data_IF_751286154334
#
_entry.id   IF_751286154334
#
_cell.length_a   1.000
_cell.length_b   1.000
_cell.length_c   1.000
_cell.angle_alpha   90.00
_cell.angle_beta   90.00
_cell.angle_gamma   90.00
#
_symmetry.space_group_name_H-M   'P 1'
#
loop_
_entity.id
_entity.type
_entity.pdbx_description
1 polymer ?
#
# COMPACT_ATOMS: atom_id res chain seq x y z
N UNK A 1 -6.11 -17.05 3.67
CA UNK A 1 -5.89 -15.99 2.73
C UNK A 1 -4.86 -17.01 1.50
N UNK A 2 -4.98 -17.02 0.39
CA UNK A 2 -4.12 -17.87 -0.68
C UNK A 2 -2.47 -17.59 -0.61
N UNK A 3 -1.90 -18.55 -0.84
CA UNK A 3 -0.44 -18.40 -0.96
C UNK A 3 -0.20 -17.70 -1.86
N UNK A 4 -1.10 -17.78 -2.97
CA UNK A 4 -0.89 -16.70 -4.39
C UNK A 4 -1.01 -15.71 -4.12
N UNK A 5 -2.05 -14.78 -2.80
CA UNK A 5 -2.44 -13.57 -2.17
C UNK A 5 -1.19 -12.70 -2.01
N UNK A 6 -0.71 -13.97 -1.11
CA UNK A 6 0.48 -13.08 -0.16
C UNK A 6 1.55 -13.43 -1.25
N UNK A 7 1.94 -14.02 -2.12
CA UNK A 7 2.96 -13.43 -3.08
C UNK A 7 2.73 -12.77 -4.40
N UNK A 8 1.77 -12.34 -4.51
CA UNK A 8 1.35 -11.37 -4.96
C UNK A 8 1.30 -9.93 -4.34
N UNK A 9 0.65 -9.68 -2.98
CA UNK A 9 1.22 -8.70 -2.18
C UNK A 9 2.94 -8.42 -2.26
N UNK A 10 3.45 -9.20 -1.90
CA UNK A 10 4.78 -9.24 -1.58
C UNK A 10 5.40 -8.66 -3.07
N UNK A 11 5.19 -9.31 -4.05
CA UNK A 11 5.63 -8.22 -4.98
C UNK A 11 4.85 -6.75 -5.35
N UNK A 12 3.90 -6.97 -5.13
CA UNK A 12 3.69 -5.37 -5.33
C UNK A 12 4.07 -4.40 -4.45
N UNK A 13 4.63 -5.12 -2.95
CA UNK A 13 5.17 -4.51 -2.39
C UNK A 13 6.90 -3.93 -2.71
N UNK A 14 7.21 -4.87 -2.82
CA UNK A 14 8.83 -5.11 -3.33
C UNK A 14 8.50 -4.35 -4.81
N UNK A 15 7.88 -4.39 -5.77
CA UNK A 15 8.15 -3.14 -7.07
C UNK A 15 7.68 -1.70 -6.40
N UNK A 16 6.76 -1.61 -5.51
CA UNK A 16 7.05 -0.28 -5.17
C UNK A 16 8.33 0.30 -4.67
N UNK A 17 8.35 -0.45 -3.47
CA UNK A 17 9.66 -0.01 -2.88
C UNK A 17 11.18 0.07 -3.94
N UNK A 18 11.15 -0.87 -4.71
CA UNK A 18 12.18 -0.79 -6.24
C UNK A 18 12.06 0.18 -6.79
N UNK A 19 10.80 1.03 -6.88
CA UNK A 19 10.62 2.13 -7.64
C UNK A 19 11.41 3.49 -7.04
N UNK A 20 11.14 3.77 -5.74
CA UNK A 20 11.92 4.47 -5.08
C UNK A 20 13.14 4.49 -4.59
N UNK A 21 13.71 3.21 -4.15
CA UNK A 21 15.26 3.33 -4.17
C UNK A 21 15.97 2.73 -5.25
N UNK A 22 15.32 2.30 -6.91
CA UNK A 22 16.02 2.13 -7.77
C UNK A 22 16.96 3.79 -8.37
N UNK A 23 15.86 5.09 -8.53
CA UNK A 23 16.37 6.18 -8.49
C UNK A 23 17.61 6.45 -7.79
N UNK A 24 17.92 6.28 -6.23
CA UNK A 24 18.68 6.27 -5.23
C UNK A 24 20.22 5.76 -6.04
N UNK A 25 19.86 4.58 -6.00
CA UNK A 25 20.96 3.61 -6.49
C UNK A 25 21.86 3.99 -7.89
N UNK A 26 20.82 4.71 -8.75
CA UNK A 26 21.11 5.26 -10.56
C UNK A 26 22.63 6.23 -10.03
N UNK A 27 22.04 7.23 -8.70
CA UNK A 27 22.67 8.36 -8.37
C UNK A 27 23.95 8.29 -7.57
N UNK A 28 24.30 6.88 -7.36
CA UNK A 28 25.35 6.39 -6.66
C UNK A 28 26.09 5.37 -6.81
N UNK A 29 26.45 5.13 -8.05
CA UNK A 29 27.00 3.83 -8.52
C UNK A 29 28.59 3.74 -7.27
N UNK A 30 28.35 2.26 -6.82
CA UNK A 30 28.73 1.73 -5.88
C UNK A 30 28.24 1.16 -4.88
N UNK A 31 26.94 1.58 -4.43
CA UNK A 31 25.96 0.37 -3.63
C UNK A 31 25.83 -1.12 -3.56
N UNK A 32 26.33 -1.76 -2.37
CA UNK A 32 26.54 -3.07 -1.94
C UNK A 32 25.15 -3.33 -2.55
N UNK A 33 25.42 -4.72 -3.28
CA UNK A 33 23.97 -5.64 -3.74
C UNK A 33 22.95 -5.97 -2.19
N UNK A 34 24.06 -6.06 -1.44
CA UNK A 34 23.16 -6.42 -0.09
C UNK A 34 22.64 -5.36 1.29
N UNK A 35 23.63 -4.15 0.76
CA UNK A 35 22.60 -2.67 0.93
C UNK A 35 21.61 -2.19 0.33
N UNK A 36 21.57 -2.56 -0.84
CA UNK A 36 19.59 -2.25 -1.46
C UNK A 36 18.95 -3.38 -1.63
N UNK A 37 19.54 -5.06 -0.98
CA UNK A 37 18.18 -5.99 -0.54
C UNK A 37 17.83 -5.19 0.80
N UNK A 38 18.52 -5.12 1.92
CA UNK A 38 18.39 -4.49 3.05
C UNK A 38 17.09 -2.97 2.89
N UNK A 39 17.43 -2.61 1.83
CA UNK A 39 16.55 -1.49 1.84
C UNK A 39 15.19 -1.96 1.12
N UNK A 40 14.96 -2.98 0.35
CA UNK A 40 14.16 -3.37 -0.66
C UNK A 40 13.18 -4.12 0.08
N UNK A 41 13.67 -5.16 0.57
CA UNK A 41 12.85 -6.22 1.96
C UNK A 41 12.11 -5.50 2.82
N UNK A 42 12.49 -4.66 3.77
CA UNK A 42 11.87 -3.84 4.67
C UNK A 42 10.89 -2.93 4.04
N UNK A 43 11.38 -2.33 3.03
CA UNK A 43 9.99 -1.75 2.28
C UNK A 43 8.47 -2.34 1.71
N UNK A 44 9.98 -3.25 1.41
CA UNK A 44 8.40 -4.20 0.37
C UNK A 44 7.17 -5.22 1.40
N UNK A 45 8.13 -5.55 2.31
CA UNK A 45 7.31 -5.70 3.62
C UNK A 45 6.32 -5.02 3.65
N UNK A 46 6.56 -3.17 3.83
CA UNK A 46 5.35 -2.46 4.90
C UNK A 46 4.60 -1.99 3.43
N UNK A 47 4.93 -2.04 2.49
CA UNK A 47 3.95 -1.60 1.24
C UNK A 47 3.16 -3.02 0.98
N UNK A 48 3.63 -3.95 1.07
CA UNK A 48 2.69 -5.00 0.89
C UNK A 48 1.68 -5.50 2.08
N UNK A 49 1.91 -5.11 3.45
CA UNK A 49 1.48 -4.76 4.05
C UNK A 49 0.09 -3.62 4.01
N UNK A 50 0.66 -2.94 3.63
CA UNK A 50 -0.21 -1.30 3.81
C UNK A 50 -1.34 -1.67 2.08
N UNK A 51 -1.27 -2.99 1.50
CA UNK A 51 -2.25 -3.04 0.19
C UNK A 51 -3.02 -4.08 0.99
N UNK A 52 -2.68 -5.06 2.00
CA UNK A 52 -3.05 -5.87 2.23
C UNK A 52 -4.17 -5.24 3.38
N UNK A 53 -3.94 -3.99 4.11
CA UNK A 53 -4.79 -3.98 4.99
C UNK A 53 -6.03 -3.14 4.29
N UNK A 54 -5.78 -2.65 3.31
CA UNK A 54 -6.99 -1.37 2.52
C UNK A 54 -8.09 -1.98 2.28
N UNK A 55 -8.28 -3.13 1.56
CA UNK A 55 -9.64 -3.96 1.42
C UNK A 55 -10.08 -4.37 3.09
N UNK A 56 -9.12 -4.55 4.24
CA UNK A 56 -9.86 -4.83 5.25
C UNK A 56 -10.73 -3.63 6.32
N UNK A 57 -9.82 -2.61 6.25
CA UNK A 57 -10.04 -0.92 6.70
C UNK A 57 -11.03 -0.70 6.07
N UNK A 58 -11.40 -0.76 4.58
CA UNK A 58 -12.65 -0.25 3.71
C UNK A 58 -13.82 -1.31 4.20
N UNK A 59 -13.87 -1.99 4.37
CA UNK A 59 -14.85 -3.77 4.89
C UNK A 59 -15.65 -3.25 6.43
N UNK A 60 -14.24 -3.03 7.31
CA UNK A 60 -14.51 -2.89 8.98
C UNK A 60 -15.19 -1.30 8.74
N UNK A 61 -14.43 -0.46 8.24
CA UNK A 61 -15.38 1.18 7.68
C UNK A 61 -17.00 0.97 7.25
N UNK A 62 -16.94 0.02 6.31
CA UNK A 62 -18.34 0.04 5.98
C UNK A 62 -19.48 -0.79 6.93
N UNK A 63 -18.68 -2.07 7.89
CA UNK A 63 -19.56 -2.26 8.43
C UNK A 63 -20.17 -1.64 9.65
N UNK A 64 -19.10 -0.93 10.41
CA UNK A 64 -19.04 0.10 11.99
C UNK A 64 -19.85 1.58 11.13
N UNK A 65 -19.07 2.23 10.06
CA UNK A 65 -19.86 3.46 9.80
C UNK A 65 -21.45 3.42 9.16
N UNK A 66 -21.44 2.60 8.48
CA UNK A 66 -22.62 2.85 7.22
C UNK A 66 -24.08 0.91 7.63
N UNK A 67 -23.51 0.34 9.31
CA UNK A 67 -24.82 -0.17 9.86
C UNK A 67 -24.77 -1.13 8.37
N UNK A 68 -23.74 -1.77 7.73
CA UNK A 68 -24.66 -2.71 6.68
C UNK A 68 -24.61 -3.89 6.94
N UNK A 69 -25.51 -4.71 6.31
CA UNK A 69 -26.03 -5.67 7.18
C UNK A 69 -25.06 -6.70 7.34
N UNK A 70 -24.66 -7.84 8.21
CA UNK A 70 -23.42 -8.54 8.48
C UNK A 70 -23.35 -9.64 7.70
N UNK A 71 -22.47 -9.54 6.90
CA UNK A 71 -22.44 -10.76 5.97
C UNK A 71 -22.03 -12.02 5.84
N UNK A 72 -22.55 -12.81 5.70
CA UNK A 72 -22.19 -14.39 6.46
C UNK A 72 -20.85 -14.72 5.70
N UNK A 73 -20.39 -14.02 4.79
CA UNK A 73 -19.66 -14.28 3.67
C UNK A 73 -18.19 -13.29 4.48
N UNK A 74 -17.53 -14.00 5.14
CA UNK A 74 -16.65 -12.62 5.63
C UNK A 74 -15.36 -12.39 4.33
N UNK A 75 -14.55 -11.04 4.50
CA UNK A 75 -14.01 -10.61 3.48
C UNK A 75 -12.72 -11.67 2.90
N UNK A 76 -12.97 -12.52 1.61
CA UNK A 76 -12.75 -13.16 0.98
C UNK A 76 -11.49 -12.39 0.05
N UNK A 77 -10.19 -12.59 -0.02
CA UNK A 77 -9.50 -11.95 -0.94
C UNK A 77 -9.69 -12.70 -2.49
N UNK A 78 -10.14 -12.63 -3.20
CA UNK A 78 -9.95 -12.83 -4.41
C UNK A 78 -9.36 -12.31 -5.52
N UNK A 79 -9.22 -13.48 -6.51
CA UNK A 79 -8.61 -12.03 -7.53
C UNK A 79 -8.72 -10.78 -8.51
N UNK A 80 -9.96 -10.56 -8.27
CA UNK A 80 -10.76 -9.49 -8.27
C UNK A 80 -10.21 -8.15 -7.57
N UNK A 81 -10.30 -8.95 -5.91
CA UNK A 81 -9.53 -7.56 -4.98
C UNK A 81 -7.86 -7.32 -5.47
N UNK A 82 -7.38 -8.32 -5.98
CA UNK A 82 -5.75 -8.23 -5.64
C UNK A 82 -5.66 -7.72 -6.65
N UNK A 83 -6.21 -8.11 -8.16
CA UNK A 83 -5.58 -7.52 -9.43
C UNK A 83 -5.41 -6.02 -9.57
N UNK A 84 -6.38 -5.39 -9.06
CA UNK A 84 -6.43 -4.10 -9.18
C UNK A 84 -5.40 -3.09 -8.27
N UNK A 85 -5.02 -4.04 -7.32
CA UNK A 85 -4.16 -3.39 -5.91
C UNK A 85 -2.40 -3.90 -6.47
N UNK A 86 -2.40 -5.04 -6.93
CA UNK A 86 -0.98 -5.69 -8.09
C UNK A 86 -0.73 -4.70 -9.32
N UNK A 87 -1.50 -4.47 -10.18
CA UNK A 87 -1.53 -3.46 -10.83
C UNK A 87 -1.40 -1.76 -10.63
N UNK A 88 -1.56 -1.62 -9.21
CA UNK A 88 -1.31 -0.19 -8.83
C UNK A 88 -0.28 -0.62 -8.50
N UNK A 89 0.62 -1.42 -7.95
CA UNK A 89 1.72 -1.35 -7.41
C UNK A 89 3.04 -1.45 -8.40
N UNK A 90 2.55 -2.20 -9.40
CA UNK A 90 3.14 -2.43 -10.61
C UNK A 90 3.46 -1.02 -11.96
N UNK A 91 2.58 -0.01 -11.54
CA UNK A 91 2.14 1.15 -11.71
C UNK A 91 2.90 2.25 -11.16
N UNK A 92 3.17 1.86 -9.30
CA UNK A 92 3.46 3.03 -8.88
C UNK A 92 5.26 2.70 -8.61
N UNK A 93 5.50 2.00 -9.64
CA UNK A 93 6.79 2.30 -10.11
C UNK A 93 7.11 3.83 -10.52
N UNK A 94 7.66 4.21 -9.80
CA UNK A 94 7.55 6.25 -10.30
C UNK A 94 8.64 6.91 -11.24
N UNK A 95 8.24 5.81 -12.50
CA UNK A 95 9.17 5.95 -13.75
C UNK A 95 7.19 6.74 -14.49
N UNK A 96 6.17 6.10 -13.89
CA UNK A 96 4.92 6.56 -14.37
C UNK A 96 4.63 7.71 -14.38
N UNK A 97 4.73 8.78 -13.38
CA UNK A 97 4.55 9.76 -13.21
C UNK A 97 3.94 10.52 -12.74
N UNK A 98 3.71 11.19 -11.65
CA UNK A 98 2.73 11.79 -10.75
C UNK A 98 1.00 11.91 -11.24
N UNK A 99 1.02 11.93 -12.67
CA UNK A 99 -0.87 12.30 -12.84
C UNK A 99 -1.03 10.27 -13.04
N UNK A 100 -0.23 10.03 -13.76
CA UNK A 100 -0.83 8.46 -14.07
C UNK A 100 -1.01 7.73 -12.57
N UNK A 101 -0.11 7.74 -11.61
CA UNK A 101 -0.25 7.47 -10.33
C UNK A 101 -1.63 7.36 -9.44
N UNK A 102 -1.76 9.05 -9.98
CA UNK A 102 -3.76 9.48 -9.20
C UNK A 102 -4.84 8.44 -10.01
N UNK A 103 -4.81 8.58 -11.35
CA UNK A 103 -5.29 8.50 -12.25
C UNK A 103 -5.75 6.63 -11.78
N UNK A 104 -4.81 6.06 -11.81
CA UNK A 104 -4.71 4.59 -11.18
C UNK A 104 -5.15 4.07 -9.97
N UNK A 105 -4.45 4.94 -8.63
CA UNK A 105 -5.18 4.69 -7.56
C UNK A 105 -6.83 4.97 -7.45
N UNK A 106 -7.30 6.10 -8.52
CA UNK A 106 -8.73 6.69 -8.42
C UNK A 106 -9.62 4.94 -9.16
N UNK A 107 -8.90 4.58 -10.57
CA UNK A 107 -9.34 3.75 -10.97
C UNK A 107 -9.38 2.12 -10.69
N UNK A 108 -8.72 1.79 -9.44
CA UNK A 108 -8.26 0.67 -8.39
C UNK A 108 -9.46 1.10 -7.57
N UNK A 109 -9.21 1.97 -6.63
CA UNK A 109 -10.54 2.31 -6.24
C UNK A 109 -11.79 1.98 -6.31
N UNK A 110 -12.55 2.41 -7.63
CA UNK A 110 -13.37 2.71 -8.14
C UNK A 110 -13.87 1.11 -8.82
N UNK A 111 -12.85 0.47 -9.09
CA UNK A 111 -13.04 -1.12 -9.48
C UNK A 111 -13.50 -2.01 -7.89
N UNK A 112 -12.60 -1.69 -7.09
CA UNK A 112 -12.62 -2.34 -5.56
C UNK A 112 -14.07 -1.96 -5.18
N UNK A 113 -14.49 -1.11 -5.07
CA UNK A 113 -15.76 -0.10 -4.79
C UNK A 113 -17.24 -1.25 -5.37
N UNK A 114 -17.27 -1.92 -6.59
CA UNK A 114 -18.17 -3.16 -6.88
C UNK A 114 -18.07 -4.25 -6.32
N UNK A 115 -16.83 -4.88 -6.15
CA UNK A 115 -16.90 -6.10 -4.87
C UNK A 115 -16.72 -5.97 -3.66
N UNK A 116 -16.87 -4.52 -3.25
CA UNK A 116 -16.87 -4.31 -1.82
C UNK A 116 -18.62 -3.72 -1.60
N UNK A 117 -19.04 -3.42 -2.34
CA UNK A 117 -20.70 -2.97 -2.38
C UNK A 117 -21.67 -4.44 -2.40
N UNK A 118 -21.41 -5.50 -3.36
CA UNK A 118 -21.60 -6.50 -3.40
C UNK A 118 -21.42 -7.24 -2.32
N UNK A 119 -20.28 -7.42 -1.40
CA UNK A 119 -20.29 -8.43 -0.11
C UNK A 119 -20.77 -7.34 0.81
N UNK A 120 -20.53 -6.23 0.95
CA UNK A 120 -21.25 -5.29 2.25
C UNK A 120 -22.91 -5.77 1.78
N UNK A 121 -23.11 -5.25 0.80
CA UNK A 121 -24.54 -4.90 0.42
C UNK A 121 -24.97 -3.49 0.30
N UNK A 122 -23.89 -2.71 0.82
CA UNK A 122 -23.56 -1.38 0.27
C UNK A 122 -24.79 -0.66 -1.35
N UNK A 123 -24.77 0.26 -1.25
CA UNK A 123 -24.59 0.71 -2.60
C UNK A 123 -23.28 1.01 -3.06
N UNK A 124 -23.00 1.39 -4.30
CA UNK A 124 -21.70 1.79 -4.37
C UNK A 124 -20.88 2.52 -4.30
N UNK A 125 -21.56 3.93 -4.28
CA UNK A 125 -21.30 5.16 -3.52
C UNK A 125 -20.63 4.93 -2.15
N UNK A 126 -21.58 4.22 -1.27
CA UNK A 126 -21.36 3.92 0.02
C UNK A 126 -20.08 3.00 0.06
N UNK A 127 -19.90 2.51 -0.60
CA UNK A 127 -18.63 1.32 -0.70
C UNK A 127 -17.11 2.09 -1.26
N UNK A 128 -17.49 3.16 -2.33
CA UNK A 128 -16.23 4.05 -2.78
C UNK A 128 -15.96 4.74 -1.89
N UNK A 129 -16.86 5.21 -0.98
CA UNK A 129 -16.90 6.47 0.14
C UNK A 129 -15.98 5.43 1.19
N UNK A 130 -16.07 4.59 1.94
CA UNK A 130 -15.50 3.64 2.31
C UNK A 130 -13.89 3.43 2.06
N UNK A 131 -13.48 2.76 0.67
CA UNK A 131 -12.57 2.55 0.08
C UNK A 131 -12.02 4.00 0.04
N UNK A 132 -11.94 5.11 -0.68
CA UNK A 132 -11.73 6.32 -0.06
C UNK A 132 -10.67 6.71 1.09
N UNK A 133 -11.95 6.74 1.99
CA UNK A 133 -11.66 6.73 3.34
C UNK A 133 -10.74 5.86 4.05
N UNK A 134 -10.41 4.81 3.66
CA UNK A 134 -9.22 3.83 4.01
C UNK A 134 -8.21 4.15 3.59
N UNK A 135 -8.21 4.09 2.08
CA UNK A 135 -7.03 4.78 1.51
C UNK A 135 -6.47 6.15 2.15
N UNK A 136 -7.03 6.97 1.78
CA UNK A 136 -6.16 8.48 2.36
C UNK A 136 -5.71 8.24 3.78
N UNK A 137 -6.79 7.40 4.91
CA UNK A 137 -6.38 6.58 5.94
C UNK A 137 -4.72 6.50 6.20
N UNK A 138 -4.95 5.33 5.33
CA UNK A 138 -3.38 4.66 5.46
C UNK A 138 -2.44 5.20 4.97
N UNK A 139 -2.94 5.85 3.64
CA UNK A 139 -2.15 6.65 3.02
C UNK A 139 -1.87 7.89 4.35
N UNK A 140 -1.95 8.56 4.52
CA UNK A 140 -1.68 9.59 5.88
C UNK A 140 -0.70 8.85 6.92
N UNK A 141 -1.38 7.17 7.60
CA UNK A 141 -0.57 6.73 8.70
C UNK A 141 1.01 6.44 8.34
N UNK A 142 1.22 6.00 7.19
CA UNK A 142 2.34 5.63 6.36
C UNK A 142 3.17 6.87 6.09
N UNK A 143 3.03 8.03 5.80
CA UNK A 143 3.24 8.86 5.88
C UNK A 143 3.60 9.87 6.86
N UNK A 144 2.97 9.75 8.09
CA UNK A 144 3.41 10.02 9.22
C UNK A 144 4.78 8.99 9.78
N UNK A 145 4.32 8.16 9.99
CA UNK A 145 5.47 6.85 10.01
C UNK A 145 6.64 6.88 9.22
N UNK A 146 6.48 7.48 7.92
CA UNK A 146 7.93 8.21 7.41
C UNK A 146 8.24 9.11 8.14
N UNK A 147 7.61 10.50 8.31
CA UNK A 147 8.24 11.56 8.71
C UNK A 147 8.75 11.33 10.21
N UNK A 148 7.99 10.37 11.21
CA UNK A 148 8.64 10.34 12.08
C UNK A 148 10.07 9.48 12.61
N UNK A 149 10.11 8.49 11.56
CA UNK A 149 11.44 7.46 11.65
C UNK A 149 12.40 8.92 10.64
N UNK A 150 12.22 9.69 9.55
CA UNK A 150 12.87 10.70 9.26
C UNK A 150 13.44 11.21 10.25
N UNK A 151 12.17 11.78 11.14
CA UNK A 151 12.86 13.00 12.38
C UNK A 151 13.75 11.95 13.50
N UNK A 152 13.38 11.12 13.62
CA UNK A 152 13.90 10.18 15.15
C UNK A 152 15.61 9.67 14.17
N UNK A 153 15.94 9.62 13.47
CA UNK A 153 17.12 9.23 12.20
C UNK A 153 17.52 10.62 12.45
N UNK A 154 17.18 11.45 11.92
CA UNK A 154 17.68 12.71 11.91
C UNK A 154 18.40 13.38 13.59
N UNK A 155 17.93 13.15 14.73
CA UNK A 155 19.11 13.17 15.81
C UNK A 155 19.93 13.20 15.68
N UNK A 156 21.12 13.96 16.30
CA UNK A 156 22.45 13.86 16.14
C UNK A 156 22.91 13.04 17.05
N UNK A 157 23.72 11.59 16.59
CA UNK A 157 24.05 11.18 17.37
C UNK A 157 25.60 12.06 18.40
N UNK A 158 25.91 11.92 19.15
CA UNK A 158 26.80 12.44 20.30
C UNK A 158 28.26 12.59 19.22
N UNK A 159 28.86 13.51 18.64
CA UNK A 159 30.00 13.55 18.27
C UNK A 159 31.23 12.71 18.28
N UNK A 160 31.61 11.59 17.82
CA UNK A 160 32.14 10.11 18.07
C UNK A 160 33.67 11.23 18.34
N UNK A 161 34.31 11.37 19.60
CA UNK A 161 35.12 12.01 19.66
C UNK A 161 36.25 11.08 19.19
N UNK A 162 36.83 11.49 18.05
CA UNK A 162 38.33 11.08 17.07
C UNK A 162 39.45 11.69 18.22
N UNK A 163 39.43 10.06 19.22
CA UNK A 163 40.86 10.43 19.59
C UNK A 163 42.26 9.58 18.55
#
# INVERSE_FOLDING_TARGET
>A
MSPVVVALLLFAGLSEAAGRILPLVARRPGMSRTFVAGLLLPGGLVEGAVFALWPLTAWTLAELMLSSPPSDAGLVWTPSLVAPLVLSAVLAFPLIGPLLHVLLFVGVGAGLAGPLATATGLGWWGAAGCVAVAGAGLGAAVEAVRRLVVRISAQPGAPEAIA
#
